data_IF_504176757418
#
_entry.id   IF_504176757418
#
_cell.length_a   1.000
_cell.length_b   1.000
_cell.length_c   1.000
_cell.angle_alpha   90.00
_cell.angle_beta   90.00
_cell.angle_gamma   90.00
#
_symmetry.space_group_name_H-M   'P 1'
#
loop_
_entity.id
_entity.type
_entity.pdbx_description
1 polymer ?
#
# COMPACT_ATOMS: atom_id res chain seq x y z
N UNK A 1 34.39 9.67 -28.98
CA UNK A 1 33.48 8.77 -28.50
C UNK A 1 34.83 7.43 -28.48
N UNK A 2 34.53 6.96 -26.85
CA UNK A 2 35.26 5.93 -26.42
C UNK A 2 34.49 5.75 -24.97
N UNK A 3 34.04 4.79 -24.48
CA UNK A 3 33.37 4.63 -23.72
C UNK A 3 33.94 4.33 -22.57
N UNK A 4 34.27 4.95 -21.49
CA UNK A 4 34.66 4.31 -19.92
C UNK A 4 33.54 3.51 -19.32
N UNK A 5 33.34 2.03 -19.26
CA UNK A 5 32.81 1.26 -18.56
C UNK A 5 33.02 1.33 -17.11
N UNK A 6 32.67 1.52 -15.76
CA UNK A 6 32.90 1.79 -14.51
C UNK A 6 32.43 0.04 -14.50
N UNK A 7 33.33 -1.10 -13.70
CA UNK A 7 32.87 -2.18 -13.34
C UNK A 7 32.16 -1.55 -12.04
N UNK A 8 30.66 -2.12 -11.46
CA UNK A 8 30.26 -2.34 -10.10
C UNK A 8 30.92 -3.37 -9.39
N UNK A 9 31.63 -2.99 -8.35
CA UNK A 9 32.60 -3.58 -7.79
C UNK A 9 32.00 -3.54 -6.38
N UNK A 10 31.38 -4.34 -5.79
CA UNK A 10 30.66 -4.54 -4.11
C UNK A 10 32.27 -4.02 -3.06
N UNK A 11 32.39 -3.24 -2.42
CA UNK A 11 33.25 -3.36 -1.50
C UNK A 11 32.16 -2.52 -0.27
N UNK A 12 31.41 -3.33 0.65
CA UNK A 12 30.84 -3.17 2.16
C UNK A 12 32.14 -2.87 2.77
N UNK A 13 32.61 -1.80 2.83
CA UNK A 13 33.48 -1.24 4.51
C UNK A 13 32.51 -0.63 5.21
N UNK A 14 31.73 -0.43 6.08
CA UNK A 14 31.47 0.12 7.02
C UNK A 14 31.87 0.50 7.52
N UNK A 15 32.96 1.80 7.83
CA UNK A 15 33.50 2.08 9.34
C UNK A 15 32.85 1.93 10.27
N UNK A 16 32.69 1.55 11.28
CA UNK A 16 32.81 0.86 12.77
C UNK A 16 33.12 2.48 13.47
N UNK A 17 32.77 3.59 13.14
CA UNK A 17 32.55 4.13 14.28
C UNK A 17 32.05 4.56 15.25
N UNK A 18 32.25 4.02 16.55
CA UNK A 18 31.81 4.14 18.06
C UNK A 18 31.90 5.78 18.51
N UNK A 19 30.80 6.39 18.96
CA UNK A 19 30.82 7.12 20.05
C UNK A 19 29.33 7.84 19.88
N UNK A 20 28.41 7.45 21.10
CA UNK A 20 27.53 7.89 21.19
C UNK A 20 27.40 9.44 21.50
N UNK A 21 26.62 9.85 20.66
CA UNK A 21 25.82 10.97 20.03
C UNK A 21 24.57 10.31 19.21
N UNK A 22 23.66 10.37 19.76
CA UNK A 22 22.13 10.02 18.94
C UNK A 22 21.74 11.26 19.26
N UNK A 23 22.39 12.53 18.08
CA UNK A 23 21.66 13.85 17.75
C UNK A 23 20.34 13.17 17.06
N UNK A 24 18.93 13.83 17.69
CA UNK A 24 17.66 13.62 17.16
C UNK A 24 17.70 14.22 15.62
N UNK A 25 17.14 12.79 15.06
CA UNK A 25 17.45 12.94 13.35
C UNK A 25 17.06 14.58 12.89
N UNK A 26 16.24 15.39 14.06
CA UNK A 26 15.32 16.27 13.92
C UNK A 26 16.69 17.60 13.45
N UNK A 27 17.97 17.16 14.76
CA UNK A 27 18.99 18.16 14.65
C UNK A 27 19.92 18.31 13.62
N UNK A 28 20.01 16.83 13.27
CA UNK A 28 20.63 16.76 11.74
C UNK A 28 19.98 16.72 10.20
N UNK A 29 19.00 17.22 10.48
CA UNK A 29 17.81 17.52 9.27
C UNK A 29 17.79 19.04 9.30
N UNK A 30 18.34 19.70 10.63
CA UNK A 30 18.06 21.50 10.51
C UNK A 30 19.97 22.01 10.42
N UNK A 31 20.68 20.97 10.39
CA UNK A 31 21.97 21.32 10.12
C UNK A 31 21.77 20.90 8.59
N UNK A 32 21.27 19.68 7.83
CA UNK A 32 21.25 20.00 6.66
C UNK A 32 20.82 20.94 5.85
N UNK A 33 19.62 21.20 5.91
CA UNK A 33 19.08 22.66 5.79
C UNK A 33 19.67 23.79 5.88
N UNK A 34 20.51 24.16 6.86
CA UNK A 34 21.49 25.09 6.88
C UNK A 34 22.34 25.19 5.56
N UNK A 35 23.15 23.81 4.96
CA UNK A 35 24.49 23.61 4.22
C UNK A 35 23.10 23.41 2.69
N UNK A 36 22.38 23.52 2.55
CA UNK A 36 21.68 23.07 1.59
C UNK A 36 21.51 25.09 1.00
N UNK A 37 20.94 25.49 1.54
CA UNK A 37 21.05 27.12 1.64
C UNK A 37 21.90 27.56 0.99
N UNK A 38 23.00 27.25 1.76
CA UNK A 38 24.14 27.74 1.60
C UNK A 38 24.79 27.61 0.08
N UNK A 39 24.34 26.95 -0.74
CA UNK A 39 24.54 25.73 -2.25
C UNK A 39 25.43 24.87 -2.04
N UNK A 40 25.62 24.07 -1.41
CA UNK A 40 26.46 22.91 -1.36
C UNK A 40 25.26 21.63 -1.37
N UNK A 41 26.47 20.57 -2.42
CA UNK A 41 25.21 19.30 -3.47
C UNK A 41 24.89 18.63 -1.74
N UNK A 42 23.71 18.15 -2.37
CA UNK A 42 22.55 17.75 -1.37
C UNK A 42 23.15 16.35 -0.55
N UNK A 43 23.48 15.65 -1.67
CA UNK A 43 24.75 14.43 -1.47
C UNK A 43 25.41 14.59 -0.78
N UNK A 44 26.83 15.22 -0.67
CA UNK A 44 27.50 15.38 -0.28
C UNK A 44 27.79 15.99 1.56
N UNK A 45 26.62 16.35 1.44
CA UNK A 45 26.10 17.32 3.52
C UNK A 45 25.42 15.90 4.02
N UNK A 46 24.24 15.18 3.08
CA UNK A 46 23.86 13.92 3.80
C UNK A 46 25.29 12.64 4.00
N UNK A 47 26.24 12.66 3.33
CA UNK A 47 27.02 11.44 3.67
C UNK A 47 27.47 12.25 4.82
N UNK A 48 28.29 13.37 5.13
CA UNK A 48 28.47 14.10 6.06
C UNK A 48 27.80 13.83 7.30
N UNK A 49 26.93 14.03 7.53
CA UNK A 49 26.49 13.88 8.36
C UNK A 49 24.98 12.59 8.88
N UNK A 50 25.91 11.15 7.78
CA UNK A 50 25.73 9.32 7.78
C UNK A 50 23.96 9.75 7.62
N UNK A 51 23.21 10.62 6.94
CA UNK A 51 21.86 10.37 6.77
C UNK A 51 21.59 9.67 5.45
N UNK A 52 20.95 8.66 5.66
CA UNK A 52 20.63 7.76 4.38
C UNK A 52 19.57 9.15 3.57
N UNK A 53 20.30 8.67 2.39
CA UNK A 53 19.28 9.92 0.77
C UNK A 53 17.65 9.51 1.02
N UNK A 54 17.26 8.30 1.13
CA UNK A 54 16.00 7.89 1.19
C UNK A 54 15.06 8.66 2.14
N UNK A 55 16.02 9.07 3.75
CA UNK A 55 15.73 9.88 4.37
C UNK A 55 15.01 10.94 3.62
N UNK A 56 16.09 11.27 3.71
CA UNK A 56 16.10 12.91 3.35
C UNK A 56 15.06 13.21 2.03
N UNK A 57 14.78 12.56 1.18
CA UNK A 57 13.43 12.73 -0.10
C UNK A 57 12.54 12.06 0.47
N UNK A 58 12.25 11.08 1.59
CA UNK A 58 11.02 10.32 2.57
C UNK A 58 10.62 11.37 2.97
N UNK A 59 11.46 12.57 3.90
CA UNK A 59 11.04 13.75 4.75
C UNK A 59 10.56 15.14 3.65
N UNK A 60 11.28 15.30 2.46
CA UNK A 60 11.11 16.32 1.49
C UNK A 60 9.53 16.08 1.16
N UNK A 61 8.89 15.11 0.76
CA UNK A 61 8.35 14.18 0.09
C UNK A 61 7.03 14.09 1.21
N UNK A 62 7.24 14.04 3.12
CA UNK A 62 6.15 13.91 3.67
C UNK A 62 5.32 14.80 3.89
N UNK A 63 5.73 16.35 3.06
CA UNK A 63 5.09 17.25 3.19
C UNK A 63 3.87 16.99 2.38
N UNK A 64 3.26 16.42 1.13
CA UNK A 64 2.39 15.63 0.62
C UNK A 64 1.61 14.87 1.63
N UNK A 65 0.57 15.63 1.91
CA UNK A 65 -0.51 15.55 2.73
C UNK A 65 -0.49 13.86 3.37
N UNK A 66 -0.59 14.02 4.51
CA UNK A 66 -1.00 12.18 5.10
C UNK A 66 -2.01 12.11 4.57
N UNK A 67 -1.83 10.70 3.92
CA UNK A 67 -2.65 9.94 2.88
C UNK A 67 -3.58 9.68 4.15
N UNK A 68 -4.80 9.78 4.03
CA UNK A 68 -6.08 9.03 5.05
C UNK A 68 -6.01 7.81 4.81
N UNK A 69 -5.69 6.75 6.27
CA UNK A 69 -5.36 6.02 6.26
C UNK A 69 -5.87 5.29 4.70
N UNK A 70 -4.57 4.51 3.97
CA UNK A 70 -5.03 3.29 2.96
C UNK A 70 -6.33 2.29 3.21
N UNK A 71 -7.16 2.38 3.34
CA UNK A 71 -8.13 1.60 2.89
C UNK A 71 -8.22 0.99 1.53
N UNK A 72 -8.49 0.16 1.72
CA UNK A 72 -8.38 -0.76 0.31
C UNK A 72 -9.53 -0.34 -0.96
N UNK A 73 -9.26 -0.82 -2.19
CA UNK A 73 -10.65 -0.38 -2.75
C UNK A 73 -11.54 -0.31 -2.36
N UNK A 74 -12.33 1.08 -2.21
CA UNK A 74 -13.63 0.70 -1.65
C UNK A 74 -14.55 0.23 -2.81
N UNK A 75 -15.20 -1.12 -1.71
CA UNK A 75 -15.97 -2.28 -2.14
C UNK A 75 -17.60 -1.10 -2.60
N UNK A 76 -17.73 -1.66 -4.54
CA UNK A 76 -18.52 -1.06 -4.51
C UNK A 76 -20.05 -1.42 -4.20
N UNK A 77 -20.97 -0.56 -3.75
CA UNK A 77 -22.38 -0.99 -2.95
C UNK A 77 -23.27 -1.49 -4.08
N UNK A 78 -22.44 -2.04 -5.22
CA UNK A 78 -23.94 -2.97 -5.98
C UNK A 78 -22.72 -3.81 -6.76
N UNK A 79 -23.98 -4.93 -7.75
CA UNK A 79 -23.25 -5.74 -8.15
C UNK A 79 -24.15 -5.71 -9.55
N UNK A 80 -23.48 -6.07 -10.56
CA UNK A 80 -23.89 -6.25 -11.91
C UNK A 80 -24.43 -7.93 -12.26
N UNK A 81 -25.95 -8.70 -12.57
CA UNK A 81 -26.49 -9.64 -12.94
C UNK A 81 -25.83 -9.59 -14.34
N UNK A 82 -25.82 -10.89 -15.12
CA UNK A 82 -25.61 -11.48 -16.33
C UNK A 82 -26.11 -10.30 -17.39
N UNK A 83 -27.39 -10.39 -16.67
CA UNK A 83 -28.35 -9.43 -18.12
C UNK A 83 -28.35 -7.97 -18.04
N UNK A 84 -27.37 -7.27 -17.04
CA UNK A 84 -26.82 -5.98 -17.16
C UNK A 84 -27.33 -5.24 -15.98
N UNK A 85 -28.49 -5.96 -15.32
CA UNK A 85 -29.37 -5.63 -13.93
C UNK A 85 -28.14 -4.93 -12.77
N UNK A 86 -28.51 -3.85 -11.70
CA UNK A 86 -27.50 -3.02 -10.68
C UNK A 86 -28.61 -4.45 -9.71
N UNK A 87 -27.73 -4.75 -8.97
CA UNK A 87 -28.14 -5.34 -8.01
C UNK A 87 -27.69 -4.93 -6.79
N UNK A 88 -28.34 -4.05 -5.60
CA UNK A 88 -27.88 -3.54 -4.15
C UNK A 88 -27.01 -4.80 -3.39
N UNK A 89 -26.57 -3.97 -2.57
CA UNK A 89 -25.60 -5.30 -1.65
C UNK A 89 -26.56 -5.60 -0.74
N UNK A 90 -27.78 -4.96 -0.02
CA UNK A 90 -29.00 -5.25 1.04
C UNK A 90 -29.44 -6.93 0.07
N UNK A 91 -30.03 -6.97 -1.10
CA UNK A 91 -30.86 -7.65 -1.82
C UNK A 91 -29.72 -9.10 -1.94
N UNK A 92 -28.10 -9.02 -2.31
CA UNK A 92 -27.46 -10.25 -1.82
C UNK A 92 -27.59 -10.79 -0.49
N UNK A 93 -27.45 -9.64 0.46
CA UNK A 93 -27.39 -10.34 1.89
C UNK A 93 -28.75 -11.25 1.97
N UNK A 94 -29.76 -10.63 1.83
CA UNK A 94 -31.19 -11.58 1.83
C UNK A 94 -30.60 -12.76 1.37
N UNK A 95 -30.31 -12.63 0.14
CA UNK A 95 -30.54 -14.07 -0.71
C UNK A 95 -29.14 -15.13 -0.15
N UNK A 96 -28.29 -14.49 0.64
CA UNK A 96 -27.12 -15.24 1.39
C UNK A 96 -27.85 -15.62 3.07
N UNK A 97 -28.64 -14.91 3.86
CA UNK A 97 -29.01 -14.92 4.58
C UNK A 97 -30.23 -16.20 4.08
N UNK A 98 -31.15 -16.73 3.13
CA UNK A 98 -32.11 -17.26 2.80
C UNK A 98 -31.46 -18.62 2.47
N UNK A 99 -30.30 -18.45 1.90
CA UNK A 99 -29.49 -19.98 1.33
C UNK A 99 -29.08 -20.49 2.89
N UNK A 100 -28.19 -20.09 3.89
CA UNK A 100 -27.98 -20.10 4.88
C UNK A 100 -29.01 -20.70 5.95
N UNK A 101 -29.73 -20.46 6.04
CA UNK A 101 -31.39 -20.70 6.64
C UNK A 101 -32.02 -22.06 6.06
N UNK A 102 -31.95 -22.13 4.58
CA UNK A 102 -32.38 -23.17 4.36
C UNK A 102 -31.73 -24.47 3.82
N UNK A 103 -30.81 -24.54 3.82
CA UNK A 103 -29.96 -25.41 3.46
C UNK A 103 -29.26 -25.99 4.71
N UNK A 104 -28.90 -24.84 5.62
CA UNK A 104 -27.80 -24.97 6.71
C UNK A 104 -26.78 -24.71 6.37
N UNK A 105 -25.71 -24.16 7.64
CA UNK A 105 -24.38 -23.72 7.67
C UNK A 105 -23.55 -24.30 7.37
N UNK A 106 -23.52 -25.63 6.68
CA UNK A 106 -22.45 -26.32 5.80
C UNK A 106 -21.63 -25.87 4.22
N UNK A 107 -22.41 -24.70 4.23
CA UNK A 107 -21.88 -24.35 2.39
C UNK A 107 -21.29 -23.17 2.41
N UNK A 108 -19.67 -23.85 2.59
CA UNK A 108 -19.01 -22.80 1.99
C UNK A 108 -18.79 -21.71 1.30
N UNK A 109 -18.41 -20.60 1.08
CA UNK A 109 -18.75 -20.11 -0.12
C UNK A 109 -18.46 -19.86 -1.39
N UNK A 110 -17.90 -20.96 -1.85
CA UNK A 110 -17.65 -21.70 -3.43
C UNK A 110 -18.93 -21.90 -3.52
N UNK A 111 -19.72 -22.64 -2.82
CA UNK A 111 -21.25 -23.37 -3.01
C UNK A 111 -21.96 -22.06 -3.30
N UNK A 112 -22.23 -21.33 -2.05
CA UNK A 112 -22.97 -19.86 -2.21
C UNK A 112 -22.80 -18.90 -3.60
N UNK A 113 -21.42 -19.02 -3.76
CA UNK A 113 -21.49 -18.05 -5.44
C UNK A 113 -21.82 -19.11 -6.28
N UNK A 114 -21.97 -20.46 -6.26
CA UNK A 114 -22.87 -21.37 -7.69
C UNK A 114 -24.41 -21.19 -7.58
N UNK A 115 -24.84 -21.51 -6.53
CA UNK A 115 -26.00 -21.18 -6.04
C UNK A 115 -26.47 -19.80 -6.41
N UNK A 116 -26.47 -18.72 -6.25
CA UNK A 116 -26.82 -17.25 -6.64
C UNK A 116 -26.04 -16.93 -8.17
N UNK A 117 -25.35 -17.52 -9.04
CA UNK A 117 -25.21 -17.90 -10.52
C UNK A 117 -26.02 -18.25 -11.21
N UNK A 118 -26.79 -19.35 -10.26
CA UNK A 118 -27.40 -20.63 -10.98
C UNK A 118 -29.07 -19.91 -10.62
N UNK A 119 -29.66 -19.02 -9.61
CA UNK A 119 -31.05 -18.49 -9.02
C UNK A 119 -31.17 -17.56 -9.99
N UNK A 120 -29.73 -16.62 -9.75
CA UNK A 120 -30.13 -15.22 -10.16
C UNK A 120 -29.09 -14.77 -10.71
N UNK A 121 -28.41 -15.37 -11.56
CA UNK A 121 -27.21 -15.34 -12.98
C UNK A 121 -26.48 -13.87 -12.56
N UNK A 122 -25.95 -14.33 -11.00
CA UNK A 122 -25.49 -12.75 -10.47
C UNK A 122 -24.05 -12.76 -10.86
N UNK A 123 -23.06 -12.18 -11.41
CA UNK A 123 -21.43 -11.92 -11.48
C UNK A 123 -20.99 -11.35 -9.95
N UNK A 124 -20.76 -11.94 -9.07
CA UNK A 124 -20.00 -11.91 -8.11
C UNK A 124 -18.38 -12.21 -8.05
N UNK A 125 -17.44 -11.40 -7.82
CA UNK A 125 -16.10 -11.95 -7.72
C UNK A 125 -16.18 -12.38 -5.61
N UNK A 126 -14.99 -13.30 -6.12
CA UNK A 126 -14.89 -14.12 -5.04
C UNK A 126 -14.45 -12.84 -3.61
N UNK A 127 -13.57 -11.78 -4.24
CA UNK A 127 -13.17 -11.17 -3.13
C UNK A 127 -14.97 -10.36 -2.77
N UNK A 128 -15.51 -9.67 -3.43
CA UNK A 128 -17.05 -9.58 -2.80
C UNK A 128 -17.74 -10.38 -2.32
N UNK A 129 -17.68 -11.83 -2.31
CA UNK A 129 -18.71 -12.78 -1.11
C UNK A 129 -17.81 -12.89 0.33
N UNK A 130 -16.60 -12.89 -0.17
CA UNK A 130 -15.96 -12.93 1.15
C UNK A 130 -16.04 -11.27 1.97
N UNK A 131 -16.34 -9.90 1.39
CA UNK A 131 -16.31 -8.60 2.12
C UNK A 131 -17.69 -8.93 2.59
N UNK A 132 -18.49 -9.26 2.63
CA UNK A 132 -20.11 -8.96 2.69
C UNK A 132 -20.57 -10.12 4.16
N UNK A 133 -20.19 -11.55 4.17
CA UNK A 133 -20.64 -12.28 5.17
C UNK A 133 -18.94 -12.24 6.27
#
# INVERSE_FOLDING_TARGET
MTPCIIPRGLFCFKPHFSSLQECSLTEKWEVAESWIEKGYPITKVLEILEIHRSTYYYQQNGKVEKKTVGGGRPTPGYSLTATGEKVSDEQIQEWLSELVMGEGLAYGYRKLTIQLRRAHQLVISKKKSVSMM
#
